data_IF_885744019916
#
_entry.id   IF_885744019916
#
_cell.length_a   1.000
_cell.length_b   1.000
_cell.length_c   1.000
_cell.angle_alpha   90.00
_cell.angle_beta   90.00
_cell.angle_gamma   90.00
#
_symmetry.space_group_name_H-M   'P 1'
#
loop_
_entity.id
_entity.type
_entity.pdbx_description
1 polymer ?
#
# COMPACT_ATOMS: atom_id res chain seq x y z
N UNK A 1 -11.79 -48.15 0.30
CA UNK A 1 -10.48 -47.87 0.62
C UNK A 1 -10.35 -46.48 0.80
N UNK A 2 -10.61 -46.29 1.91
CA UNK A 2 -10.06 -44.40 3.13
C UNK A 2 -8.85 -43.84 2.30
N UNK A 3 -8.68 -42.88 1.62
CA UNK A 3 -7.85 -42.24 1.21
C UNK A 3 -7.34 -41.19 2.66
N UNK A 4 -6.32 -41.27 2.78
CA UNK A 4 -5.75 -40.30 4.30
C UNK A 4 -5.54 -39.33 3.58
N UNK A 5 -5.82 -38.03 3.87
CA UNK A 5 -5.38 -37.06 3.35
C UNK A 5 -4.21 -36.60 4.85
N UNK A 6 -3.11 -36.49 4.23
CA UNK A 6 -1.92 -35.83 5.44
C UNK A 6 -2.52 -34.21 5.84
N UNK A 7 -2.82 -34.01 7.15
CA UNK A 7 -2.66 -32.41 7.74
C UNK A 7 -1.57 -32.22 7.76
N UNK A 8 -1.35 -31.87 7.25
CA UNK A 8 0.08 -30.61 7.13
C UNK A 8 -0.03 -30.01 8.78
N UNK A 9 0.32 -30.64 9.75
CA UNK A 9 0.25 -29.46 11.22
C UNK A 9 0.94 -28.38 11.54
N UNK A 10 0.47 -27.04 10.84
CA UNK A 10 0.83 -26.03 11.47
C UNK A 10 1.15 -25.99 12.78
N UNK A 11 2.01 -25.84 13.36
CA UNK A 11 1.89 -25.76 14.94
C UNK A 11 2.51 -24.46 15.06
N UNK A 12 1.71 -23.71 15.69
CA UNK A 12 1.22 -22.36 16.01
C UNK A 12 2.10 -22.56 17.45
N UNK A 13 2.84 -22.53 18.24
CA UNK A 13 3.52 -21.93 19.37
C UNK A 13 2.81 -21.12 19.92
N UNK A 14 1.76 -21.23 20.23
CA UNK A 14 1.53 -20.00 21.33
C UNK A 14 1.90 -19.71 22.69
N UNK A 15 3.34 -18.92 22.45
CA UNK A 15 3.87 -18.82 23.61
C UNK A 15 2.76 -17.22 24.22
N UNK A 16 2.58 -17.35 25.82
CA UNK A 16 1.90 -16.56 26.71
C UNK A 16 2.10 -15.00 26.60
N UNK A 17 1.47 -14.95 26.59
CA UNK A 17 1.31 -12.81 26.75
C UNK A 17 2.72 -12.02 27.34
N UNK A 18 3.56 -12.12 27.26
CA UNK A 18 3.92 -10.98 27.31
C UNK A 18 3.62 -9.63 26.59
N UNK A 19 2.93 -8.73 27.65
CA UNK A 19 2.89 -7.52 26.94
C UNK A 19 4.44 -6.82 26.89
N UNK A 20 4.72 -6.84 25.47
CA UNK A 20 5.80 -6.40 25.01
C UNK A 20 5.56 -4.69 24.34
N UNK A 21 5.46 -3.74 25.07
CA UNK A 21 4.79 -2.41 24.19
C UNK A 21 6.15 -2.56 23.59
N UNK A 22 5.54 -2.36 22.54
CA UNK A 22 6.70 -2.33 20.99
C UNK A 22 6.76 -0.77 21.14
N UNK A 23 8.00 -0.09 21.47
CA UNK A 23 8.83 0.89 21.26
C UNK A 23 8.70 1.68 20.10
N UNK A 24 7.53 2.47 20.07
CA UNK A 24 7.68 3.08 18.85
C UNK A 24 8.75 3.98 18.05
N UNK A 25 9.26 3.48 17.04
CA UNK A 25 10.40 4.13 16.35
C UNK A 25 11.79 2.96 15.81
N UNK A 26 11.85 1.82 16.36
CA UNK A 26 13.18 1.38 16.05
C UNK A 26 13.06 0.37 14.93
N UNK A 27 13.95 0.48 13.78
CA UNK A 27 13.55 -0.59 12.82
C UNK A 27 14.42 -2.14 13.26
N UNK A 28 13.31 -2.63 13.32
CA UNK A 28 13.81 -4.22 13.16
C UNK A 28 15.51 -4.71 12.54
N UNK A 29 15.98 -5.58 13.59
CA UNK A 29 17.49 -6.07 12.94
C UNK A 29 17.10 -6.53 11.27
N UNK A 30 17.42 -6.24 10.19
CA UNK A 30 17.48 -7.11 9.24
C UNK A 30 16.80 -6.62 8.54
N UNK A 31 15.54 -5.13 8.52
CA UNK A 31 14.43 -4.91 7.87
C UNK A 31 15.96 -2.84 8.04
N UNK A 32 15.55 -2.28 6.56
CA UNK A 32 16.30 -1.19 6.41
C UNK A 32 15.21 -0.35 6.64
N UNK A 33 14.01 0.17 6.53
CA UNK A 33 12.93 0.69 6.34
C UNK A 33 11.45 0.45 7.68
N UNK A 34 11.54 -0.75 6.96
CA UNK A 34 9.66 -0.82 7.62
C UNK A 34 9.86 -1.43 9.27
N UNK A 35 9.11 -1.06 9.84
CA UNK A 35 9.03 -1.44 11.44
C UNK A 35 8.08 -2.10 11.61
N UNK A 36 6.83 -2.55 10.90
CA UNK A 36 5.78 -3.60 10.99
C UNK A 36 6.16 -4.81 11.04
N UNK A 37 7.32 -5.50 11.04
CA UNK A 37 7.76 -6.64 10.77
C UNK A 37 8.89 -7.02 10.77
N UNK A 38 9.15 -8.46 11.17
CA UNK A 38 10.62 -8.92 11.06
C UNK A 38 10.85 -10.51 10.38
N UNK A 39 12.32 -10.57 10.04
CA UNK A 39 12.16 -11.52 9.19
C UNK A 39 13.79 -12.49 9.88
N UNK A 40 13.49 -13.58 10.36
CA UNK A 40 14.38 -14.45 10.80
C UNK A 40 14.57 -15.77 10.44
N UNK A 41 15.67 -15.87 9.44
CA UNK A 41 16.32 -17.36 8.67
C UNK A 41 16.89 -18.09 10.18
N UNK A 42 16.10 -19.56 10.09
CA UNK A 42 16.56 -20.71 11.33
C UNK A 42 17.27 -21.62 10.29
N UNK A 43 17.77 -22.50 11.07
CA UNK A 43 18.31 -23.90 10.51
C UNK A 43 16.63 -24.94 9.87
N UNK A 44 15.51 -24.48 10.63
CA UNK A 44 14.80 -25.44 10.33
C UNK A 44 13.71 -24.71 9.07
N UNK A 45 14.00 -23.16 8.66
CA UNK A 45 12.73 -22.58 8.16
C UNK A 45 13.00 -21.26 8.22
N UNK A 46 11.84 -20.85 8.07
CA UNK A 46 12.00 -18.98 8.72
C UNK A 46 10.95 -18.19 9.49
N UNK A 47 11.26 -17.44 10.69
CA UNK A 47 10.67 -16.60 11.14
C UNK A 47 9.97 -15.90 11.00
N UNK A 48 8.71 -15.70 10.69
CA UNK A 48 8.21 -13.75 10.31
C UNK A 48 7.38 -13.70 11.56
N UNK A 49 7.80 -12.09 12.12
CA UNK A 49 7.07 -11.64 12.99
C UNK A 49 6.45 -10.45 12.18
N UNK A 50 4.90 -10.58 12.62
CA UNK A 50 4.26 -8.83 12.31
C UNK A 50 3.91 -8.29 13.33
N UNK A 51 4.03 -7.59 13.60
CA UNK A 51 3.55 -6.51 14.84
C UNK A 51 2.59 -5.86 15.35
N UNK A 52 1.03 -5.30 14.74
CA UNK A 52 0.69 -5.18 14.67
C UNK A 52 -0.84 -5.49 13.59
N UNK A 53 -1.24 -6.59 14.61
CA UNK A 53 -1.38 -7.71 15.57
C UNK A 53 -0.63 -8.69 15.33
N UNK A 54 0.14 -8.79 16.83
CA UNK A 54 1.45 -9.28 16.76
C UNK A 54 1.34 -10.38 16.80
N UNK A 55 1.80 -11.36 15.59
CA UNK A 55 1.94 -12.61 15.05
C UNK A 55 3.33 -12.94 14.99
N UNK A 56 3.50 -14.32 15.32
CA UNK A 56 4.70 -15.20 14.90
C UNK A 56 4.58 -16.36 14.04
N UNK A 57 5.04 -16.74 13.13
CA UNK A 57 4.92 -17.60 12.37
C UNK A 57 5.91 -18.27 11.99
N UNK A 58 6.17 -19.66 11.92
CA UNK A 58 7.42 -20.58 11.47
C UNK A 58 7.22 -21.23 9.97
N UNK A 59 7.79 -20.43 8.99
CA UNK A 59 7.57 -21.04 7.83
C UNK A 59 8.82 -22.12 7.53
N UNK A 60 7.90 -23.50 7.54
CA UNK A 60 9.10 -24.30 7.77
C UNK A 60 8.89 -24.88 5.79
N UNK A 61 7.61 -24.70 5.43
CA UNK A 61 7.76 -24.97 3.95
C UNK A 61 7.19 -23.95 2.85
N UNK A 62 7.19 -23.17 1.95
CA UNK A 62 6.37 -22.38 1.54
C UNK A 62 4.92 -22.57 1.36
N UNK A 63 4.13 -21.81 1.40
CA UNK A 63 2.65 -21.88 1.21
C UNK A 63 2.17 -21.84 -0.22
N UNK A 64 1.83 -22.23 -0.53
CA UNK A 64 1.26 -23.10 -2.31
C UNK A 64 -0.18 -22.60 -2.27
N UNK A 65 -1.20 -22.04 -1.42
CA UNK A 65 -2.76 -21.74 -1.28
C UNK A 65 -2.66 -20.24 -0.66
N UNK A 66 -2.57 -19.09 -1.65
CA UNK A 66 -3.10 -18.14 -0.74
C UNK A 66 -4.08 -17.37 -1.03
N UNK A 67 -4.75 -16.53 -0.06
CA UNK A 67 -6.15 -16.03 -0.40
C UNK A 67 -5.43 -14.79 -0.36
N UNK A 68 -6.29 -13.76 -0.56
CA UNK A 68 -5.74 -11.98 -0.41
C UNK A 68 -7.21 -11.75 -0.22
N UNK A 69 -6.63 -10.15 0.34
CA UNK A 69 -7.88 -9.51 0.99
C UNK A 69 -7.37 -8.03 0.46
N UNK A 70 -6.54 -7.96 -0.39
CA UNK A 70 -5.81 -6.28 -1.00
C UNK A 70 -5.07 -6.83 -2.23
N UNK A 71 -5.49 -5.80 -3.13
CA UNK A 71 -4.64 -5.46 -4.36
C UNK A 71 -3.30 -5.25 -4.39
N UNK A 72 -3.07 -4.73 -3.23
CA UNK A 72 -1.37 -4.62 -2.81
C UNK A 72 -1.03 -5.87 -2.64
N UNK A 73 -1.49 -6.76 -2.46
CA UNK A 73 -0.67 -8.25 -1.85
C UNK A 73 -0.62 -9.05 -3.14
N UNK A 74 -1.83 -8.68 -4.19
CA UNK A 74 -1.39 -9.00 -5.64
C UNK A 74 -0.55 -8.75 -6.40
N UNK A 75 -0.40 -7.48 -6.17
CA UNK A 75 1.02 -6.84 -6.90
C UNK A 75 2.35 -7.19 -6.36
N UNK A 76 2.66 -7.59 -4.68
CA UNK A 76 4.10 -8.01 -4.66
C UNK A 76 4.23 -9.30 -4.82
N UNK A 77 3.14 -10.70 -4.74
CA UNK A 77 3.06 -11.34 -5.60
C UNK A 77 3.47 -12.05 -6.80
N UNK A 78 3.07 -10.62 -7.67
CA UNK A 78 3.79 -10.57 -9.15
C UNK A 78 4.63 -10.28 -8.84
N UNK A 79 5.26 -9.47 -8.11
CA UNK A 79 6.71 -8.68 -8.50
C UNK A 79 7.55 -9.29 -8.10
N UNK A 80 7.51 -11.08 -7.47
CA UNK A 80 8.39 -11.51 -7.10
C UNK A 80 8.00 -12.95 -7.85
N UNK A 81 7.04 -13.13 -9.25
CA UNK A 81 6.96 -14.62 -9.75
C UNK A 81 6.13 -15.39 -8.97
N UNK A 82 5.33 -15.32 -7.84
CA UNK A 82 4.45 -16.08 -6.73
C UNK A 82 3.24 -15.88 -7.17
N UNK A 83 2.75 -15.56 -8.29
CA UNK A 83 1.09 -15.65 -8.61
C UNK A 83 0.53 -16.97 -8.88
N UNK A 84 1.37 -18.19 -8.50
CA UNK A 84 1.29 -19.47 -8.66
C UNK A 84 0.71 -19.71 -7.37
N UNK A 85 1.02 -19.13 -6.72
CA UNK A 85 0.57 -19.34 -4.96
C UNK A 85 -1.15 -18.73 -4.99
N UNK A 86 -1.22 -17.92 -5.93
CA UNK A 86 -2.83 -17.15 -5.60
C UNK A 86 -3.96 -18.02 -5.82
N UNK A 87 -4.90 -18.34 -4.72
CA UNK A 87 -6.10 -19.47 -5.21
C UNK A 87 -7.20 -18.41 -5.17
N UNK A 88 -7.03 -17.61 -4.43
CA UNK A 88 -8.46 -17.06 -3.95
C UNK A 88 -8.64 -15.35 -3.67
N UNK A 89 -9.48 -14.50 -3.86
CA UNK A 89 -9.41 -13.26 -3.81
C UNK A 89 -10.33 -12.58 -3.86
N UNK A 90 -10.43 -11.54 -2.62
CA UNK A 90 -11.59 -10.13 -2.63
C UNK A 90 -11.45 -9.18 -3.75
N UNK A 91 -12.46 -8.59 -4.01
CA UNK A 91 -13.11 -7.73 -5.11
C UNK A 91 -12.09 -7.69 -6.29
N UNK A 92 -12.23 -9.19 -7.18
CA UNK A 92 -11.57 -9.74 -7.91
C UNK A 92 -11.48 -8.28 -9.10
N UNK A 93 -12.47 -7.23 -9.28
CA UNK A 93 -12.85 -5.84 -10.03
C UNK A 93 -11.33 -5.66 -10.04
N UNK A 94 -11.30 -4.97 -8.81
CA UNK A 94 -10.52 -4.09 -8.72
C UNK A 94 -8.83 -4.51 -8.47
N UNK A 95 -8.35 -5.77 -9.02
CA UNK A 95 -6.99 -6.45 -9.91
C UNK A 95 -6.85 -5.87 -10.88
N UNK A 96 -5.78 -4.78 -11.08
CA UNK A 96 -5.03 -4.83 -12.20
C UNK A 96 -4.28 -5.39 -12.87
N UNK A 97 -3.47 -6.60 -11.87
CA UNK A 97 -2.70 -7.10 -12.22
C UNK A 97 -3.30 -8.54 -13.41
N UNK A 98 -2.44 -8.61 -14.07
CA UNK A 98 -2.94 -10.74 -14.74
C UNK A 98 -3.00 -11.00 -14.22
N UNK A 99 -4.01 -11.60 -13.47
CA UNK A 99 -4.26 -13.01 -13.05
C UNK A 99 -4.71 -14.01 -14.18
N UNK A 100 -4.59 -14.97 -13.10
CA UNK A 100 -5.24 -16.24 -14.28
C UNK A 100 -6.97 -16.74 -14.65
N UNK A 101 -7.55 -16.13 -13.37
CA UNK A 101 -8.79 -15.45 -13.77
C UNK A 101 -9.86 -16.71 -13.44
N UNK A 102 -8.86 -17.64 -12.79
CA UNK A 102 -9.64 -19.10 -11.99
C UNK A 102 -9.70 -19.14 -10.46
N UNK A 103 -9.40 -17.87 -10.18
CA UNK A 103 -9.26 -17.55 -8.38
C UNK A 103 -10.62 -17.49 -7.88
N UNK A 104 -11.38 -18.20 -6.90
CA UNK A 104 -12.14 -18.05 -6.24
C UNK A 104 -12.15 -16.51 -5.51
N UNK A 105 -13.33 -16.40 -5.82
CA UNK A 105 -13.83 -15.35 -5.39
C UNK A 105 -14.84 -14.75 -4.04
N UNK A 106 -14.02 -14.29 -3.30
CA UNK A 106 -14.32 -14.18 -2.13
C UNK A 106 -15.07 -13.28 -1.40
N UNK A 107 -15.46 -12.58 -2.60
CA UNK A 107 -16.26 -11.19 -1.92
C UNK A 107 -15.54 -10.29 -1.57
N UNK A 108 -16.81 -8.71 -1.04
CA UNK A 108 -15.92 -7.98 -0.35
C UNK A 108 -14.80 -8.09 0.49
N UNK A 109 -13.84 -7.23 0.76
CA UNK A 109 -12.68 -7.53 1.48
C UNK A 109 -12.64 -7.18 2.89
N UNK A 110 -13.56 -6.41 3.11
CA UNK A 110 -14.63 -5.59 4.44
C UNK A 110 -15.38 -7.40 5.09
N UNK A 111 -15.95 -7.95 4.10
CA UNK A 111 -16.71 -9.27 4.35
C UNK A 111 -16.56 -10.07 3.61
N UNK A 112 -15.53 -10.78 3.41
CA UNK A 112 -15.10 -11.85 2.75
C UNK A 112 -16.14 -13.45 3.19
N UNK A 113 -16.39 -14.05 2.47
CA UNK A 113 -17.19 -14.60 2.53
C UNK A 113 -16.94 -15.98 2.95
N UNK A 114 -16.69 -16.56 4.35
CA UNK A 114 -16.37 -17.68 5.00
C UNK A 114 -16.80 -19.11 4.07
N UNK A 115 -17.69 -19.34 3.86
CA UNK A 115 -17.97 -20.15 3.17
C UNK A 115 -16.81 -20.44 1.92
N UNK A 116 -17.07 -19.53 1.10
CA UNK A 116 -15.82 -19.51 0.10
C UNK A 116 -14.47 -19.71 0.62
N UNK A 117 -14.12 -18.94 1.55
CA UNK A 117 -12.99 -19.00 1.74
C UNK A 117 -12.42 -20.47 2.51
N UNK A 118 -12.80 -21.31 2.94
CA UNK A 118 -13.39 -22.44 3.87
C UNK A 118 -13.50 -23.15 2.48
N UNK A 119 -13.86 -23.00 1.61
CA UNK A 119 -14.01 -24.24 0.65
C UNK A 119 -12.43 -24.22 -0.46
N UNK A 120 -12.08 -22.48 -0.23
CA UNK A 120 -10.85 -22.78 -0.87
C UNK A 120 -9.84 -23.37 -0.61
N UNK A 121 -9.38 -24.01 0.63
CA UNK A 121 -9.02 -24.83 1.36
C UNK A 121 -7.26 -24.02 1.33
N UNK A 122 -7.07 -22.81 2.14
CA UNK A 122 -6.26 -21.84 1.92
C UNK A 122 -5.16 -22.64 2.87
N UNK A 123 -3.66 -22.50 2.63
CA UNK A 123 -2.85 -22.56 3.71
C UNK A 123 -2.90 -21.30 4.20
N UNK A 124 -3.30 -20.22 3.65
CA UNK A 124 -3.43 -18.96 4.96
C UNK A 124 -3.87 -17.35 3.36
N UNK A 125 -5.30 -16.90 4.70
CA UNK A 125 -5.46 -16.15 4.17
C UNK A 125 -4.99 -14.71 4.37
N UNK A 126 -4.53 -14.04 3.50
CA UNK A 126 -3.53 -12.86 3.84
C UNK A 126 -4.73 -11.52 3.99
N UNK A 127 -4.52 -11.30 5.36
CA UNK A 127 -5.46 -10.17 5.68
C UNK A 127 -5.05 -8.70 5.85
N UNK A 128 -5.88 -7.61 5.85
CA UNK A 128 -5.38 -6.25 6.78
C UNK A 128 -6.02 -6.40 7.85
N UNK A 129 -5.17 -5.24 8.45
CA UNK A 129 -5.85 -4.73 9.54
C UNK A 129 -5.95 -3.34 9.08
N UNK A 130 -7.09 -2.94 9.93
CA UNK A 130 -7.47 -1.35 9.22
C UNK A 130 -7.39 -0.33 10.67
N UNK A 131 -6.42 -0.95 11.66
CA UNK A 131 -6.39 -0.36 12.88
C UNK A 131 -7.66 -0.81 14.04
N UNK A 132 -8.47 0.71 14.32
CA UNK A 132 -9.30 0.50 15.54
C UNK A 132 -10.28 -0.19 15.66
N UNK A 133 -10.52 -0.40 14.21
CA UNK A 133 -11.89 -1.07 13.29
C UNK A 133 -10.60 -2.96 13.62
N UNK A 134 -10.96 -3.51 14.65
CA UNK A 134 -10.66 -5.00 14.53
C UNK A 134 -11.21 -5.60 13.22
N UNK A 135 -10.85 -6.16 12.28
CA UNK A 135 -10.86 -6.68 11.27
C UNK A 135 -12.24 -8.03 12.02
N UNK A 136 -13.22 -7.52 12.54
CA UNK A 136 -14.13 -8.65 12.91
C UNK A 136 -14.33 -10.05 12.16
N UNK A 137 -14.32 -9.93 10.57
CA UNK A 137 -14.06 -10.73 9.81
C UNK A 137 -13.12 -11.70 9.88
N UNK A 138 -11.31 -11.03 9.66
CA UNK A 138 -10.70 -12.29 10.09
C UNK A 138 -10.73 -12.36 11.25
N UNK A 139 -11.33 -12.22 12.45
CA UNK A 139 -11.18 -13.01 13.91
C UNK A 139 -12.00 -13.85 13.99
N UNK A 140 -13.19 -13.64 12.92
CA UNK A 140 -14.55 -14.94 12.32
C UNK A 140 -14.20 -16.05 11.77
N UNK A 141 -13.24 -15.73 10.59
CA UNK A 141 -12.70 -16.54 9.67
C UNK A 141 -11.35 -17.43 10.75
N UNK A 142 -10.49 -17.06 11.49
CA UNK A 142 -9.94 -17.57 12.44
C UNK A 142 -10.32 -18.10 13.36
N UNK A 143 -11.73 -18.05 14.25
CA UNK A 143 -12.28 -18.91 15.10
C UNK A 143 -12.96 -19.82 13.95
N UNK A 144 -13.33 -19.78 12.80
CA UNK A 144 -13.59 -20.54 11.59
C UNK A 144 -12.34 -21.63 11.34
N UNK A 145 -11.34 -21.54 11.85
CA UNK A 145 -10.15 -21.98 11.60
C UNK A 145 -9.18 -21.88 10.13
N UNK A 146 -9.35 -20.67 9.86
CA UNK A 146 -8.67 -20.00 8.64
C UNK A 146 -7.56 -19.70 9.52
N UNK A 147 -6.04 -19.99 8.56
CA UNK A 147 -5.52 -19.33 8.85
C UNK A 147 -5.06 -18.08 8.08
N UNK A 148 -4.70 -16.71 8.90
CA UNK A 148 -5.00 -14.85 8.61
C UNK A 148 -3.39 -14.53 9.09
N UNK A 149 -2.63 -14.05 7.73
CA UNK A 149 -1.35 -13.31 8.16
C UNK A 149 -1.63 -11.43 7.45
N UNK A 150 -1.34 -10.86 8.59
CA UNK A 150 -1.76 -9.73 8.38
C UNK A 150 -0.44 -9.28 7.56
N UNK A 151 -0.63 -8.15 6.68
CA UNK A 151 -0.11 -7.54 5.92
C UNK A 151 -0.62 -6.02 5.78
N UNK A 152 0.30 -5.32 6.50
CA UNK A 152 -0.04 -4.11 6.96
C UNK A 152 1.13 -2.84 6.34
N UNK A 153 1.47 -3.19 5.16
CA UNK A 153 1.91 -1.91 4.87
C UNK A 153 1.92 -0.45 4.74
N UNK A 154 0.33 -0.51 4.71
CA UNK A 154 -0.26 0.77 4.92
C UNK A 154 -0.06 1.60 6.15
N UNK A 155 0.57 0.99 7.31
CA UNK A 155 1.04 1.45 8.27
C UNK A 155 2.05 2.43 8.56
N UNK A 156 3.13 1.46 7.10
CA UNK A 156 4.29 2.22 6.96
C UNK A 156 4.35 3.88 6.91
N UNK A 157 4.89 4.63 7.58
CA UNK A 157 5.33 5.98 6.78
C UNK A 157 5.58 6.10 5.87
N UNK A 158 6.68 6.06 5.29
CA UNK A 158 7.20 5.67 3.83
C UNK A 158 7.21 5.10 3.32
N UNK A 159 7.68 5.22 1.52
CA UNK A 159 7.63 4.45 0.43
C UNK A 159 8.18 3.47 0.67
N UNK A 160 9.49 3.69 1.19
CA UNK A 160 10.28 2.33 1.05
C UNK A 160 10.50 1.21 2.42
N UNK A 161 9.53 1.74 3.48
CA UNK A 161 9.12 0.86 4.28
C UNK A 161 7.81 0.14 4.11
N UNK A 162 7.25 0.88 2.88
CA UNK A 162 5.81 0.32 2.37
C UNK A 162 6.32 -0.84 1.35
N UNK A 163 7.21 -0.33 0.52
CA UNK A 163 7.68 -1.31 -0.17
C UNK A 163 8.59 -2.50 0.51
N UNK A 164 9.18 -2.75 1.21
CA UNK A 164 10.12 -3.71 1.59
C UNK A 164 9.16 -4.75 2.45
N UNK A 165 8.01 -4.46 2.63
CA UNK A 165 7.02 -5.75 2.97
C UNK A 165 6.92 -6.92 1.77
N UNK A 166 7.33 -6.33 0.52
CA UNK A 166 7.40 -7.40 -0.40
C UNK A 166 8.80 -8.82 0.28
N UNK A 167 8.80 -8.44 1.15
CA UNK A 167 10.32 -9.63 1.93
C UNK A 167 8.76 -10.41 2.70
N UNK A 168 8.33 -9.80 3.14
CA UNK A 168 7.38 -10.67 3.51
C UNK A 168 6.68 -12.08 2.98
N UNK A 169 6.05 -11.37 1.99
CA UNK A 169 5.18 -12.74 1.30
C UNK A 169 6.31 -13.06 0.22
N UNK A 170 8.11 -12.57 -0.02
CA UNK A 170 8.84 -13.36 -0.35
C UNK A 170 9.42 -14.56 0.63
N UNK A 171 9.31 -14.54 2.13
CA UNK A 171 9.43 -15.14 3.67
C UNK A 171 8.29 -16.61 3.03
N UNK A 172 6.93 -15.86 2.96
CA UNK A 172 5.95 -16.95 2.93
C UNK A 172 5.92 -17.78 1.70
N UNK A 173 6.13 -17.71 0.86
CA UNK A 173 6.09 -18.08 -0.71
C UNK A 173 7.55 -19.11 -1.03
N UNK A 174 8.73 -19.15 -0.39
CA UNK A 174 9.86 -19.59 -0.47
C UNK A 174 10.87 -18.25 -1.33
N UNK A 175 10.50 -17.48 -1.99
CA UNK A 175 10.97 -16.40 -2.71
C UNK A 175 11.83 -15.26 -1.94
N UNK A 176 11.91 -15.33 -0.88
CA UNK A 176 12.81 -14.38 -0.35
C UNK A 176 14.28 -13.48 -1.16
N UNK A 177 14.84 -14.73 -1.84
CA UNK A 177 15.77 -14.02 -2.67
C UNK A 177 14.97 -13.32 -3.60
N UNK A 178 14.44 -13.43 -4.28
CA UNK A 178 13.34 -12.84 -5.28
C UNK A 178 12.84 -11.64 -4.59
N UNK A 179 12.63 -11.33 -3.60
CA UNK A 179 11.91 -10.33 -2.51
C UNK A 179 13.25 -9.49 -2.75
N UNK A 180 13.71 -9.88 -1.83
CA UNK A 180 15.21 -8.79 -1.71
C UNK A 180 15.73 -8.12 -3.05
N UNK A 181 15.91 -8.93 -3.87
CA UNK A 181 16.68 -8.72 -5.47
C UNK A 181 15.22 -7.36 -5.85
N UNK A 182 13.75 -7.57 -5.94
CA UNK A 182 13.40 -6.49 -6.10
C UNK A 182 13.34 -5.38 -5.49
N UNK A 183 13.33 -5.31 -4.26
CA UNK A 183 13.28 -4.32 -3.17
C UNK A 183 14.77 -3.90 -2.91
N UNK A 184 15.71 -4.33 -3.60
CA UNK A 184 17.22 -3.40 -3.53
C UNK A 184 17.12 -3.04 -5.13
N UNK A 185 16.60 -3.08 -5.78
CA UNK A 185 16.73 -2.43 -7.49
C UNK A 185 15.75 -1.39 -7.17
N UNK A 186 14.41 -1.44 -6.23
CA UNK A 186 13.34 -0.52 -6.12
C UNK A 186 14.38 0.40 -5.32
N UNK A 187 15.13 0.00 -4.29
CA UNK A 187 15.46 0.89 -3.19
C UNK A 187 16.48 2.29 -4.10
N UNK A 188 17.59 1.37 -4.73
CA UNK A 188 18.48 1.82 -5.50
C UNK A 188 17.80 3.28 -6.72
N UNK A 189 17.19 2.75 -7.21
CA UNK A 189 16.32 3.92 -7.90
C UNK A 189 15.74 4.93 -7.34
N UNK A 190 14.98 4.48 -6.35
CA UNK A 190 14.34 5.97 -5.36
C UNK A 190 15.75 6.79 -4.45
N UNK A 191 16.69 5.84 -4.08
CA UNK A 191 17.65 6.79 -3.55
C UNK A 191 18.58 7.33 -4.73
N UNK A 192 18.68 7.24 -5.18
CA UNK A 192 19.19 7.86 -6.64
C UNK A 192 18.28 8.47 -7.44
N UNK A 193 16.73 9.04 -7.55
CA UNK A 193 16.19 9.79 -7.95
C UNK A 193 16.19 10.96 -7.14
N UNK A 194 15.96 10.45 -5.63
CA UNK A 194 15.94 11.81 -4.45
C UNK A 194 17.07 12.34 -4.55
N UNK A 195 18.41 12.01 -4.47
CA UNK A 195 19.65 12.68 -5.07
C UNK A 195 19.84 12.99 -5.72
N UNK A 196 19.34 13.33 -7.30
CA UNK A 196 19.36 13.95 -8.13
C UNK A 196 18.60 15.72 -8.21
N UNK A 197 17.76 15.67 -6.77
CA UNK A 197 17.26 16.57 -6.94
C UNK A 197 17.70 18.11 -6.35
N UNK A 198 18.84 18.05 -6.40
CA UNK A 198 19.64 19.16 -5.12
C UNK A 198 19.46 20.41 -5.74
N UNK A 199 19.00 21.08 -6.73
CA UNK A 199 18.79 21.66 -7.67
C UNK A 199 17.33 22.78 -8.24
N UNK A 200 16.44 22.10 -7.53
CA UNK A 200 14.78 21.92 -7.93
C UNK A 200 14.35 23.03 -7.39
N UNK A 201 13.75 24.39 -8.34
CA UNK A 201 13.33 24.91 -7.35
C UNK A 201 11.92 24.62 -6.66
N UNK A 202 11.76 24.72 -5.38
CA UNK A 202 10.82 24.04 -4.81
C UNK A 202 9.78 24.53 -5.15
N UNK A 203 8.40 24.05 -5.33
CA UNK A 203 7.46 24.21 -5.64
C UNK A 203 6.32 23.95 -4.84
N UNK A 204 5.53 24.70 -4.36
CA UNK A 204 4.35 24.41 -3.71
C UNK A 204 3.22 23.54 -3.94
N UNK A 205 3.36 22.51 -3.27
CA UNK A 205 2.27 21.71 -4.11
C UNK A 205 1.32 21.17 -3.27
N UNK A 206 -0.43 21.07 -3.36
CA UNK A 206 -1.60 20.90 -2.98
C UNK A 206 -1.91 19.30 -2.91
N UNK A 207 -2.49 18.58 -1.97
CA UNK A 207 -3.03 17.21 -2.01
C UNK A 207 -4.56 17.10 -1.52
N UNK A 208 -4.73 15.77 -1.86
CA UNK A 208 -6.43 15.48 -1.11
C UNK A 208 -7.39 16.01 -2.02
N UNK A 209 -8.84 16.18 -1.26
CA UNK A 209 -9.92 16.07 -1.91
C UNK A 209 -11.13 16.52 -1.06
N UNK A 210 -12.03 17.69 -0.87
CA UNK A 210 -12.88 17.97 -0.86
C UNK A 210 -14.14 16.50 -0.67
N UNK A 211 -14.04 15.94 0.68
CA UNK A 211 -15.33 14.63 1.11
C UNK A 211 -16.43 15.18 1.98
N UNK A 212 -17.15 15.56 1.51
CA UNK A 212 -18.73 15.72 2.52
C UNK A 212 -18.55 17.33 3.08
N UNK A 213 -18.04 18.11 2.72
CA UNK A 213 -17.33 18.93 3.22
C UNK A 213 -15.90 19.53 4.23
N UNK A 214 -15.47 18.02 4.36
CA UNK A 214 -14.14 17.79 4.73
C UNK A 214 -13.27 17.84 3.97
N UNK A 215 -11.82 18.76 3.98
CA UNK A 215 -11.27 18.51 2.88
C UNK A 215 -9.95 17.67 3.50
N UNK A 216 -9.47 16.25 3.31
CA UNK A 216 -8.63 15.36 4.16
C UNK A 216 -6.96 15.56 3.19
N UNK A 217 -6.28 15.96 3.94
CA UNK A 217 -4.60 16.27 3.36
C UNK A 217 -3.53 15.39 4.14
N UNK A 218 -2.82 14.90 3.69
CA UNK A 218 -1.82 13.91 4.10
C UNK A 218 -0.86 14.60 5.47
N UNK A 219 -0.52 13.93 6.68
CA UNK A 219 0.13 14.47 7.74
C UNK A 219 1.37 14.22 7.31
N UNK A 220 2.31 14.56 8.37
CA UNK A 220 3.42 14.60 7.85
C UNK A 220 4.45 13.53 7.88
N UNK A 221 4.36 12.58 8.83
CA UNK A 221 3.63 10.86 8.84
C UNK A 221 3.26 9.61 7.57
N UNK A 222 2.60 10.47 6.92
CA UNK A 222 2.34 9.69 5.57
C UNK A 222 2.89 9.48 4.45
N UNK A 223 2.77 8.60 3.93
CA UNK A 223 3.70 8.10 2.90
C UNK A 223 3.70 9.13 1.71
N UNK A 224 2.90 9.91 1.23
CA UNK A 224 2.74 10.54 0.49
C UNK A 224 3.17 11.59 0.53
N UNK A 225 2.89 12.48 2.09
CA UNK A 225 3.93 13.62 2.59
C UNK A 225 5.14 13.28 2.82
N UNK A 226 5.85 11.81 3.22
CA UNK A 226 7.26 11.32 2.34
C UNK A 226 7.77 11.36 1.08
N UNK A 227 6.79 11.00 0.13
CA UNK A 227 6.96 11.58 -1.30
C UNK A 227 7.57 12.64 -1.73
N UNK A 228 6.71 13.32 -1.28
CA UNK A 228 6.38 15.12 -1.61
C UNK A 228 8.01 15.74 -1.29
N UNK A 229 8.22 15.22 0.09
CA UNK A 229 9.51 15.73 0.61
C UNK A 229 10.37 14.88 -0.16
N UNK A 230 10.55 13.94 -0.63
CA UNK A 230 11.89 13.14 -1.04
C UNK A 230 11.70 14.07 -2.90
N UNK A 231 11.01 13.87 -3.32
CA UNK A 231 10.42 14.72 -4.51
C UNK A 231 10.67 16.66 -4.44
N UNK A 232 11.71 16.94 -3.14
CA UNK A 232 11.64 18.40 -3.32
C UNK A 232 11.00 19.23 -3.38
N UNK A 233 9.42 19.18 -3.22
CA UNK A 233 8.22 19.87 -3.26
C UNK A 233 8.35 20.92 -1.56
N UNK A 234 7.42 21.87 -1.59
CA UNK A 234 7.24 22.56 -0.59
C UNK A 234 5.93 22.25 0.16
N UNK A 235 5.50 21.47 1.35
CA UNK A 235 4.35 21.02 1.49
C UNK A 235 3.86 21.33 2.92
N UNK A 236 3.01 22.39 3.61
CA UNK A 236 2.78 22.80 4.81
C UNK A 236 2.85 22.18 6.31
N UNK A 237 2.96 20.87 5.90
CA UNK A 237 2.44 19.48 6.79
C UNK A 237 3.47 19.07 7.10
N UNK A 238 4.95 18.92 6.53
CA UNK A 238 6.57 18.28 7.26
C UNK A 238 6.08 17.81 8.64
N UNK A 239 6.37 18.61 9.47
CA UNK A 239 5.92 18.32 10.99
C UNK A 239 5.19 18.22 11.90
N UNK A 240 3.63 17.76 11.15
CA UNK A 240 2.52 17.46 11.83
C UNK A 240 2.90 15.68 11.55
N UNK A 241 2.72 15.89 13.39
CA UNK A 241 2.86 14.61 13.96
C UNK A 241 2.37 13.47 14.16
N UNK A 242 0.78 13.63 13.25
CA UNK A 242 0.00 12.49 13.29
C UNK A 242 0.22 11.55 12.09
N UNK A 243 -0.30 10.68 12.62
CA UNK A 243 -0.23 9.02 11.46
C UNK A 243 -1.63 9.17 10.77
N UNK A 244 -2.59 9.66 10.76
CA UNK A 244 -3.20 9.66 10.22
C UNK A 244 -3.44 11.41 9.43
N UNK A 245 -4.48 11.18 8.05
CA UNK A 245 -4.70 12.53 7.32
C UNK A 245 -5.21 13.41 8.17
N UNK A 246 -5.04 14.73 7.93
CA UNK A 246 -5.41 15.52 8.53
C UNK A 246 -6.77 16.01 8.13
N UNK A 247 -7.83 16.61 8.85
CA UNK A 247 -9.24 16.99 8.44
C UNK A 247 -9.07 18.99 8.04
N UNK A 248 -9.36 19.34 6.91
CA UNK A 248 -9.36 20.63 7.08
C UNK A 248 -10.63 21.26 6.29
N UNK A 249 -11.25 22.47 7.09
CA UNK A 249 -12.32 23.09 6.54
C UNK A 249 -11.70 23.74 4.94
N UNK A 250 -12.52 24.45 4.13
CA UNK A 250 -12.27 24.94 3.04
C UNK A 250 -11.42 26.49 3.39
N UNK A 251 -11.73 26.39 4.23
CA UNK A 251 -11.22 28.33 4.44
C UNK A 251 -10.11 27.69 4.95
N UNK A 252 -9.57 26.59 5.78
CA UNK A 252 -7.93 26.31 6.30
C UNK A 252 -7.31 26.38 4.94
N UNK A 253 -8.08 25.11 4.05
CA UNK A 253 -7.81 24.50 2.70
C UNK A 253 -7.38 25.81 2.08
N UNK A 254 -7.96 26.65 1.96
CA UNK A 254 -7.55 28.36 1.22
C UNK A 254 -6.11 28.84 1.62
N UNK A 255 -6.12 28.50 3.02
CA UNK A 255 -5.37 29.59 3.79
C UNK A 255 -4.16 28.66 3.34
N UNK A 256 -3.39 27.36 3.03
CA UNK A 256 -2.26 26.93 2.95
C UNK A 256 -1.76 26.63 1.90
N UNK A 257 -3.19 26.36 0.68
CA UNK A 257 -3.29 26.61 -0.39
C UNK A 257 -3.62 26.92 -1.73
N UNK A 258 -4.05 27.89 -1.39
CA UNK A 258 -4.57 29.40 -2.10
C UNK A 258 -3.65 29.52 -3.59
N UNK A 259 -2.56 29.22 -3.23
CA UNK A 259 -1.22 29.82 -3.76
C UNK A 259 -0.36 28.47 -4.23
N UNK A 260 -0.74 27.57 -3.91
CA UNK A 260 -0.17 26.00 -4.63
C UNK A 260 0.03 25.95 -6.22
N UNK A 261 1.56 25.65 -6.81
CA UNK A 261 1.96 25.79 -7.49
C UNK A 261 0.88 24.05 -8.76
N UNK A 262 1.03 23.32 -7.95
CA UNK A 262 0.12 21.95 -8.26
C UNK A 262 -0.57 21.70 -7.52
N UNK A 263 -1.29 20.48 -8.12
CA UNK A 263 -2.10 19.70 -6.95
C UNK A 263 -2.05 18.44 -7.56
N UNK A 264 -1.69 17.64 -7.08
CA UNK A 264 -1.76 16.43 -7.25
C UNK A 264 -2.53 14.94 -6.44
N UNK A 265 -3.53 14.09 -6.87
CA UNK A 265 -4.30 13.21 -6.20
C UNK A 265 -5.69 13.86 -6.44
N UNK A 266 -6.03 14.58 -6.96
CA UNK A 266 -7.48 14.93 -7.33
C UNK A 266 -8.18 14.39 -7.56
N UNK A 267 -9.62 14.54 -7.49
CA UNK A 267 -10.87 13.67 -7.39
C UNK A 267 -11.08 13.26 -9.11
N UNK A 268 -11.81 13.13 -9.55
CA UNK A 268 -12.60 14.06 -10.97
C UNK A 268 -11.43 13.08 -12.13
N UNK A 269 -12.13 12.95 -13.28
CA UNK A 269 -11.33 12.43 -14.32
C UNK A 269 -11.03 13.78 -15.83
N UNK A 270 -11.39 14.63 -15.35
CA UNK A 270 -11.39 16.46 -16.17
C UNK A 270 -11.42 17.28 -14.58
N UNK A 271 -10.76 18.44 -15.99
CA UNK A 271 -11.27 19.69 -14.85
C UNK A 271 -12.70 20.11 -14.44
N UNK A 272 -13.17 20.04 -15.84
CA UNK A 272 -15.03 20.38 -15.76
C UNK A 272 -15.75 19.50 -14.64
N UNK A 273 -15.11 18.19 -14.51
CA UNK A 273 -16.20 17.42 -13.34
C UNK A 273 -15.48 17.60 -12.13
N UNK A 274 -14.25 18.41 -11.72
CA UNK A 274 -13.29 18.84 -10.67
C UNK A 274 -14.37 19.93 -10.13
N UNK A 275 -14.71 21.23 -10.84
CA UNK A 275 -15.59 22.11 -10.49
C UNK A 275 -17.32 21.89 -10.12
N UNK A 276 -17.61 20.41 -11.01
CA UNK A 276 -18.69 20.40 -10.66
C UNK A 276 -19.04 19.47 -9.09
N UNK A 277 -17.55 18.59 -8.78
CA UNK A 277 -17.59 18.14 -7.43
C UNK A 277 -17.73 19.20 -6.66
N UNK A 278 -16.98 20.33 -6.63
CA UNK A 278 -17.41 21.25 -5.75
C UNK A 278 -16.78 22.64 -6.38
N UNK A 279 -17.14 23.98 -7.00
CA UNK A 279 -17.12 24.98 -7.27
C UNK A 279 -15.68 25.37 -6.55
N UNK A 280 -15.73 25.52 -5.50
CA UNK A 280 -14.42 26.03 -4.90
C UNK A 280 -12.99 25.22 -5.22
N UNK A 281 -13.12 24.08 -5.68
CA UNK A 281 -12.03 23.89 -6.58
C UNK A 281 -10.70 24.84 -7.51
N UNK A 282 -12.24 25.79 -7.99
CA UNK A 282 -11.33 26.28 -9.03
C UNK A 282 -10.91 27.96 -8.48
N UNK A 283 -11.10 28.02 -7.66
CA UNK A 283 -10.42 28.96 -6.25
C UNK A 283 -8.96 28.84 -6.20
N UNK A 284 -8.41 27.63 -6.10
CA UNK A 284 -6.81 27.17 -6.31
C UNK A 284 -6.11 27.77 -7.36
N UNK A 285 -4.99 27.91 -7.12
CA UNK A 285 -3.90 28.46 -8.03
C UNK A 285 -3.64 27.28 -9.25
N UNK A 286 -3.58 26.21 -8.78
CA UNK A 286 -3.09 24.88 -9.39
C UNK A 286 -4.15 25.06 -10.62
N UNK A 287 -5.62 24.94 -9.93
CA UNK A 287 -6.47 25.01 -11.33
C UNK A 287 -6.72 26.03 -12.17
N UNK A 288 -6.45 27.00 -11.78
CA UNK A 288 -6.44 28.43 -12.51
C UNK A 288 -5.74 27.91 -13.66
N UNK A 289 -3.95 27.58 -13.40
CA UNK A 289 -3.19 27.44 -14.54
C UNK A 289 -3.25 26.07 -14.91
N UNK A 290 -4.33 24.85 -14.82
CA UNK A 290 -4.13 23.50 -15.44
C UNK A 290 -2.90 22.81 -14.80
N UNK A 291 -2.95 23.08 -13.80
CA UNK A 291 -1.39 22.13 -13.08
C UNK A 291 -2.54 21.12 -12.09
N UNK A 292 -3.20 20.41 -12.35
CA UNK A 292 -4.00 18.96 -11.44
C UNK A 292 -3.80 17.58 -12.28
N UNK A 293 -3.09 16.87 -11.51
CA UNK A 293 -3.19 15.54 -11.74
C UNK A 293 -3.96 14.98 -10.62
N UNK A 294 -4.35 13.53 -11.45
CA UNK A 294 -4.79 12.72 -10.54
C UNK A 294 -4.00 11.26 -10.46
N UNK A 295 -4.19 10.23 -9.52
CA UNK A 295 -3.26 8.78 -9.63
C UNK A 295 -4.17 7.68 -10.24
N UNK A 296 -4.57 8.31 -11.52
CA UNK A 296 -5.80 7.51 -12.82
C UNK A 296 -5.34 7.40 -13.89
N UNK A 297 -3.56 7.21 -14.23
CA UNK A 297 -3.54 7.05 -15.43
C UNK A 297 -3.73 5.95 -16.04
N UNK A 298 -3.58 4.33 -15.52
CA UNK A 298 -3.27 3.48 -15.26
C UNK A 298 -4.60 2.81 -14.25
N UNK A 299 -5.91 3.19 -15.10
CA UNK A 299 -7.05 2.49 -14.81
C UNK A 299 -7.45 1.15 -15.52
N UNK A 300 -8.65 0.18 -14.97
CA UNK A 300 -9.13 -0.18 -15.91
C UNK A 300 -10.70 -0.11 -16.22
N UNK A 301 -11.44 -0.32 -17.00
CA UNK A 301 -12.78 -0.19 -17.04
C UNK A 301 -13.83 -0.26 -15.69
N UNK A 302 -13.22 -1.88 -14.91
CA UNK A 302 -14.05 -2.05 -13.69
C UNK A 302 -13.08 -0.68 -12.56
N UNK A 303 -12.43 -0.79 -12.72
CA UNK A 303 -12.04 0.81 -11.54
C UNK A 303 -10.42 0.29 -11.12
N UNK A 304 -10.10 -0.82 -11.69
CA UNK A 304 -8.78 -1.68 -10.95
C UNK A 304 -7.93 -0.63 -11.11
N UNK A 305 -7.23 0.12 -10.59
CA UNK A 305 -6.05 0.72 -10.18
C UNK A 305 -4.47 0.89 -9.86
N UNK A 306 -3.90 0.50 -11.07
CA UNK A 306 -2.34 0.12 -10.76
C UNK A 306 -1.43 0.76 -9.76
N UNK A 307 -2.11 2.22 -9.57
CA UNK A 307 -1.08 3.14 -8.46
C UNK A 307 -1.58 2.41 -6.93
N UNK A 308 -2.44 1.82 -6.94
CA UNK A 308 -2.88 1.31 -5.47
C UNK A 308 -2.24 -0.33 -5.63
N UNK A 309 -1.60 -0.60 -6.57
CA UNK A 309 -0.98 -2.05 -7.17
C UNK A 309 0.10 -2.25 -6.97
N UNK A 310 0.59 -1.90 -8.05
CA UNK A 310 1.95 -1.77 -8.46
C UNK A 310 2.64 -0.10 -8.09
N UNK A 311 1.89 0.61 -7.82
CA UNK A 311 2.64 1.83 -7.37
C UNK A 311 3.27 1.48 -5.60
N UNK A 312 2.53 0.78 -4.87
CA UNK A 312 3.25 0.54 -3.60
C UNK A 312 4.47 -0.39 -3.59
N UNK A 313 4.44 -1.62 -4.66
CA UNK A 313 5.68 -2.22 -4.78
C UNK A 313 6.82 -0.85 -5.45
N UNK A 314 6.48 -0.14 -6.07
CA UNK A 314 7.64 0.40 -7.04
C UNK A 314 7.61 1.94 -6.44
N UNK A 315 7.49 1.96 -5.29
CA UNK A 315 7.42 3.67 -4.81
C UNK A 315 8.55 4.96 -5.52
N UNK A 316 9.75 4.06 -6.55
CA UNK A 316 10.42 4.96 -7.50
C UNK A 316 9.74 5.66 -8.92
N UNK A 317 8.56 5.00 -8.80
CA UNK A 317 7.75 5.07 -10.28
C UNK A 317 6.89 6.39 -9.62
N UNK A 318 6.35 6.19 -8.32
CA UNK A 318 5.66 7.09 -8.06
C UNK A 318 6.72 9.05 -7.65
N UNK A 319 7.52 8.34 -7.40
CA UNK A 319 8.73 9.50 -6.84
C UNK A 319 8.74 10.42 -8.02
N UNK A 320 9.38 9.73 -9.09
CA UNK A 320 9.87 10.34 -10.60
C UNK A 320 8.73 10.76 -11.41
N UNK A 321 7.36 10.46 -11.10
CA UNK A 321 6.05 11.00 -11.41
C UNK A 321 6.00 12.37 -10.72
N UNK A 322 6.15 12.69 -9.16
CA UNK A 322 6.23 13.89 -8.50
C UNK A 322 7.06 14.62 -8.89
N UNK A 323 8.31 14.69 -9.25
CA UNK A 323 9.33 15.24 -10.04
C UNK A 323 9.30 15.59 -10.94
N UNK A 324 8.74 14.51 -12.16
CA UNK A 324 8.15 15.22 -13.43
C UNK A 324 7.16 16.13 -13.59
N UNK A 325 5.66 16.09 -12.44
CA UNK A 325 4.93 16.98 -12.17
C UNK A 325 5.75 18.32 -12.15
N UNK A 326 6.54 18.20 -10.94
CA UNK A 326 7.20 19.42 -10.82
C UNK A 326 7.86 20.08 -11.08
N UNK A 327 8.48 19.68 -12.31
CA UNK A 327 9.08 20.21 -13.23
C UNK A 327 8.39 20.42 -14.96
N UNK A 328 7.03 20.32 -14.72
CA UNK A 328 6.52 20.45 -15.74
C UNK A 328 6.80 19.94 -16.97
N UNK A 329 7.29 18.46 -16.39
CA UNK A 329 7.75 17.81 -18.10
C UNK A 329 6.84 17.22 -19.01
N UNK A 330 6.66 16.63 -19.62
CA UNK A 330 5.85 15.98 -20.78
C UNK A 330 5.02 15.20 -20.07
N UNK A 331 3.09 14.71 -20.05
CA UNK A 331 2.50 13.88 -19.37
C UNK A 331 3.11 12.88 -19.97
N UNK A 332 3.62 12.32 -20.98
CA UNK A 332 3.98 10.87 -21.81
C UNK A 332 4.71 10.46 -20.61
N UNK A 333 5.78 11.25 -19.83
CA UNK A 333 6.87 10.45 -19.23
C UNK A 333 6.20 10.27 -17.16
N UNK A 334 5.19 10.08 -17.21
CA UNK A 334 4.22 9.58 -16.34
C UNK A 334 3.51 8.35 -15.68
N UNK A 335 4.24 7.67 -14.54
CA UNK A 335 3.90 6.49 -14.92
C UNK A 335 2.34 6.07 -14.45
N UNK A 336 1.81 6.61 -12.79
CA UNK A 336 0.41 6.65 -12.21
C UNK A 336 -0.41 7.81 -12.58
N UNK A 337 0.35 8.88 -12.75
CA UNK A 337 -0.38 10.44 -12.16
C UNK A 337 -0.47 10.79 -13.91
N UNK A 338 -1.74 11.47 -14.01
CA UNK A 338 -2.14 11.61 -15.42
C UNK A 338 -3.08 13.29 -14.61
N UNK A 339 -3.08 14.46 -15.86
CA UNK A 339 -3.29 15.63 -16.32
C UNK A 339 -4.85 15.91 -16.21
N UNK A 340 -5.30 16.49 -15.68
CA UNK A 340 -6.50 16.89 -16.05
C UNK A 340 -6.99 17.79 -16.97
N UNK A 341 -7.86 18.02 -17.77
CA UNK A 341 -8.11 18.71 -19.01
C UNK A 341 -9.30 19.01 -18.52
#
# INVERSE_FOLDING_TARGET
MKRFVPIVGLLLCFAGCAKQSAEQGSIPVGNKYAAGFQITPTDTGTIVEVFQPYQRLCIKEPLRRLGTMSTVQVGFLYAIDALDCLVAVCNPELIYTPVKGDEIDLGDSMKPSAERTLQAGLDALLAVNYGQYDNLEATRLEKLGVTTIYINEWQEGSPLARAEWIRVLGALTGRLHEADSVFHEVETKYNNLKSSISNVKSSKIMSGNNFRGTWYVPSGKNYLAYLFKDAGADYPFYDDERETSIPLTIEETLRYFHDADVWVGAGGNSLAELAQLDEKHTWFKAYQVGRVYNWRRQVKAGGANNFWERGVVHPEEMLEDVIHILNNAPDSTLHFAAKLY
#
